data_IF_990921463339
#
_entry.id   IF_990921463339
#
_cell.length_a   1.000
_cell.length_b   1.000
_cell.length_c   1.000
_cell.angle_alpha   90.00
_cell.angle_beta   90.00
_cell.angle_gamma   90.00
#
_symmetry.space_group_name_H-M   'P 1'
#
loop_
_entity.id
_entity.type
_entity.pdbx_description
1 polymer ?
#
# COMPACT_ATOMS: atom_id res chain seq x y z
N UNK A 1 0.22 -26.02 1.07
CA UNK A 1 -0.97 -25.77 0.27
C UNK A 1 -0.44 -24.14 0.26
N UNK A 2 0.65 -23.38 0.40
CA UNK A 2 0.87 -22.47 -0.01
C UNK A 2 2.15 -21.93 -1.44
N UNK A 3 2.45 -22.99 -1.82
CA UNK A 3 3.30 -22.86 -3.25
C UNK A 3 2.35 -22.49 -4.60
N UNK A 4 1.58 -22.90 -4.29
CA UNK A 4 0.03 -23.17 -5.29
C UNK A 4 -0.23 -21.49 -5.85
N UNK A 5 -0.34 -20.86 -4.32
CA UNK A 5 -1.08 -19.68 -4.86
C UNK A 5 0.04 -18.58 -5.58
N UNK A 6 1.16 -18.50 -5.19
CA UNK A 6 2.54 -17.77 -6.25
C UNK A 6 2.56 -18.05 -7.79
N UNK A 7 1.95 -19.75 -7.97
CA UNK A 7 2.06 -19.75 -9.52
C UNK A 7 1.14 -19.01 -10.14
N UNK A 8 0.08 -19.26 -10.00
CA UNK A 8 -1.03 -18.56 -10.31
C UNK A 8 -0.93 -16.66 -10.88
N UNK A 9 -0.46 -16.11 -9.84
CA UNK A 9 -0.57 -14.37 -10.35
C UNK A 9 0.52 -14.18 -11.62
N UNK A 10 2.21 -15.49 -11.37
CA UNK A 10 2.98 -15.12 -12.40
C UNK A 10 2.56 -15.40 -13.76
N UNK A 11 1.36 -16.06 -13.99
CA UNK A 11 0.66 -16.89 -14.99
C UNK A 11 -0.25 -15.92 -15.96
N UNK A 12 -0.65 -14.85 -14.68
CA UNK A 12 -1.47 -13.17 -15.13
C UNK A 12 -0.39 -11.95 -15.44
N UNK A 13 0.66 -12.63 -15.54
CA UNK A 13 1.39 -11.27 -15.94
C UNK A 13 1.98 -10.41 -14.67
N UNK A 14 1.40 -10.55 -13.36
CA UNK A 14 2.02 -9.95 -12.59
C UNK A 14 2.98 -10.21 -11.70
N UNK A 15 4.12 -9.21 -12.26
CA UNK A 15 5.31 -9.30 -11.00
C UNK A 15 5.09 -9.47 -9.55
N UNK A 16 4.96 -10.35 -9.26
CA UNK A 16 4.90 -10.47 -7.28
C UNK A 16 6.19 -9.70 -6.49
N UNK A 17 6.61 -8.99 -6.20
CA UNK A 17 7.12 -8.30 -5.29
C UNK A 17 6.81 -7.97 -4.00
N UNK A 18 7.16 -10.18 -3.48
CA UNK A 18 7.29 -10.00 -2.28
C UNK A 18 8.54 -9.43 -1.45
N UNK A 19 7.90 -8.69 -0.62
CA UNK A 19 8.99 -8.02 0.50
C UNK A 19 9.49 -9.22 0.88
N UNK A 20 11.07 -9.03 0.91
CA UNK A 20 11.97 -9.90 1.17
C UNK A 20 12.04 -9.62 3.01
N UNK A 21 11.16 -10.66 3.58
CA UNK A 21 11.12 -10.50 5.13
C UNK A 21 12.70 -11.51 5.38
N UNK A 22 13.53 -10.76 5.98
CA UNK A 22 14.40 -11.11 6.54
C UNK A 22 14.45 -12.15 7.41
N UNK A 23 13.86 -12.98 7.60
CA UNK A 23 14.00 -14.24 8.64
C UNK A 23 15.02 -15.34 8.38
N UNK A 24 16.04 -14.92 9.68
CA UNK A 24 16.67 -16.38 10.83
C UNK A 24 17.80 -15.30 11.67
N UNK A 25 17.57 -15.26 13.12
CA UNK A 25 18.29 -15.46 13.96
C UNK A 25 17.36 -16.00 15.27
N UNK A 26 18.41 -16.95 16.10
CA UNK A 26 17.76 -18.02 16.85
C UNK A 26 17.11 -16.82 18.12
N UNK A 27 17.06 -17.37 19.07
CA UNK A 27 15.82 -17.01 20.50
C UNK A 27 17.17 -16.52 21.70
N UNK A 28 16.71 -15.75 22.79
CA UNK A 28 17.45 -15.64 23.79
C UNK A 28 17.09 -14.51 24.32
N UNK A 29 15.44 -14.96 25.75
CA UNK A 29 16.16 -14.93 26.59
C UNK A 29 15.20 -13.97 27.68
N UNK A 30 14.72 -14.45 28.52
CA UNK A 30 13.67 -14.22 29.54
C UNK A 30 14.09 -13.16 30.67
N UNK A 31 13.26 -11.83 31.26
CA UNK A 31 13.33 -11.46 32.37
C UNK A 31 13.88 -10.01 33.01
N UNK A 32 13.60 -9.84 33.49
CA UNK A 32 11.97 -8.59 34.09
C UNK A 32 11.86 -7.54 34.35
N UNK A 33 10.84 -6.93 34.24
CA UNK A 33 9.96 -5.84 34.93
C UNK A 33 10.76 -4.83 35.54
N UNK A 34 10.03 -3.57 35.33
CA UNK A 34 9.02 -2.45 36.05
C UNK A 34 8.64 -0.51 35.61
N UNK A 35 7.23 -0.98 36.17
CA UNK A 35 6.68 0.14 37.04
C UNK A 35 6.05 1.50 35.76
N UNK A 36 4.46 0.84 36.30
CA UNK A 36 3.62 2.10 35.82
C UNK A 36 3.75 3.61 36.70
N UNK A 37 2.92 4.32 36.44
CA UNK A 37 2.48 5.20 36.88
C UNK A 37 1.16 6.10 35.83
N UNK A 38 -0.01 6.03 36.29
CA UNK A 38 -0.96 6.92 35.88
C UNK A 38 -0.87 8.33 36.18
N UNK A 39 -1.79 9.23 35.00
CA UNK A 39 -1.95 10.40 35.71
C UNK A 39 -2.48 11.44 34.17
N UNK A 40 -3.30 12.05 34.09
CA UNK A 40 -4.16 12.74 32.73
C UNK A 40 -4.11 13.93 32.27
N UNK A 41 -4.29 13.56 31.16
CA UNK A 41 -4.95 14.90 30.19
C UNK A 41 -5.43 14.78 28.49
N UNK A 42 -6.83 14.70 28.35
CA UNK A 42 -6.63 14.42 26.88
C UNK A 42 -6.93 16.00 26.27
N UNK A 43 -5.94 16.73 25.59
CA UNK A 43 -5.97 17.62 24.78
C UNK A 43 -6.72 16.89 23.33
N UNK A 44 -7.52 17.77 23.00
CA UNK A 44 -8.22 17.84 21.90
C UNK A 44 -7.28 17.93 20.39
N UNK A 45 -7.27 16.55 19.44
CA UNK A 45 -6.28 16.72 18.52
C UNK A 45 -7.13 17.66 17.28
N UNK A 46 -6.82 18.91 16.35
CA UNK A 46 -7.76 19.09 15.46
C UNK A 46 -7.62 17.89 14.23
N UNK A 47 -8.97 17.72 14.36
CA UNK A 47 -9.34 17.29 12.83
C UNK A 47 -8.67 17.23 12.25
N UNK A 48 -8.07 16.55 11.34
CA UNK A 48 -7.11 16.73 10.06
C UNK A 48 -8.07 15.61 9.22
N UNK A 49 -8.84 16.83 8.56
CA UNK A 49 -9.63 16.73 7.22
C UNK A 49 -8.31 16.13 6.26
N UNK A 50 -8.39 14.76 5.78
CA UNK A 50 -7.82 14.51 4.73
C UNK A 50 -8.38 14.72 3.44
N UNK A 51 -7.72 15.94 2.94
CA UNK A 51 -8.02 16.35 1.71
C UNK A 51 -8.20 15.84 0.24
N UNK A 52 -8.92 15.16 -0.01
CA UNK A 52 -8.90 14.50 -1.34
C UNK A 52 -8.72 15.65 -1.99
N UNK A 53 -8.10 14.79 -3.03
CA UNK A 53 -7.62 15.88 -3.74
C UNK A 53 -8.84 16.17 -4.64
N UNK A 54 -8.85 17.74 -5.54
CA UNK A 54 -9.77 17.76 -6.44
C UNK A 54 -10.19 17.42 -7.21
N UNK A 55 -11.62 17.17 -7.74
CA UNK A 55 -12.07 16.54 -8.11
C UNK A 55 -12.02 16.92 -9.78
N UNK A 56 -11.32 16.24 -10.49
CA UNK A 56 -10.71 16.89 -12.21
C UNK A 56 -9.76 16.09 -12.44
N UNK A 57 -8.62 15.73 -11.40
CA UNK A 57 -7.70 15.17 -12.12
C UNK A 57 -7.89 13.69 -11.69
N UNK A 58 -7.38 12.86 -12.79
CA UNK A 58 -7.65 11.07 -12.37
C UNK A 58 -6.09 11.07 -11.63
N UNK A 59 -6.39 10.33 -10.30
CA UNK A 59 -5.62 9.70 -9.67
C UNK A 59 -4.54 8.89 -10.34
N UNK A 60 -3.34 9.53 -9.94
CA UNK A 60 -2.04 8.14 -10.94
C UNK A 60 -2.13 6.77 -9.76
N UNK A 61 -2.32 7.23 -8.52
CA UNK A 61 -2.25 5.54 -7.30
C UNK A 61 -3.60 5.43 -7.10
N UNK A 62 -4.17 4.31 -6.92
CA UNK A 62 -5.24 3.85 -6.54
C UNK A 62 -4.68 3.10 -5.07
N UNK A 63 -5.60 3.56 -3.59
CA UNK A 63 -5.13 2.90 -2.58
C UNK A 63 -5.95 1.57 -2.52
N UNK A 64 -5.69 0.35 -2.03
CA UNK A 64 -7.05 -0.54 -1.71
C UNK A 64 -6.83 -0.78 -0.46
N UNK A 65 -7.65 -0.85 0.57
CA UNK A 65 -7.47 -1.40 2.08
C UNK A 65 -9.11 -2.26 1.86
N UNK A 66 -8.75 -3.23 2.87
CA UNK A 66 -10.09 -4.04 3.02
C UNK A 66 -11.17 -3.06 4.28
N UNK A 67 -12.38 -3.74 4.28
CA UNK A 67 -13.46 -3.12 5.12
C UNK A 67 -12.80 -2.95 6.70
N UNK A 68 -12.11 -3.46 7.05
CA UNK A 68 -11.78 -3.44 8.39
C UNK A 68 -10.91 -2.82 8.86
N UNK A 69 -11.06 -1.46 9.92
CA UNK A 69 -10.46 -0.35 10.66
C UNK A 69 -8.88 0.30 9.66
N UNK A 70 -8.67 0.25 9.07
CA UNK A 70 -7.76 0.79 8.77
C UNK A 70 -7.31 2.15 8.48
N UNK A 71 -8.54 3.22 8.47
CA UNK A 71 -8.69 4.26 8.28
C UNK A 71 -7.51 5.00 8.55
N UNK A 72 -6.68 5.32 9.77
CA UNK A 72 -5.42 5.82 9.90
C UNK A 72 -4.11 5.11 9.19
N UNK A 73 -4.17 4.19 8.83
CA UNK A 73 -3.40 3.57 8.47
C UNK A 73 -3.13 3.62 6.92
N UNK A 74 -4.54 4.31 6.24
CA UNK A 74 -4.63 4.63 5.06
C UNK A 74 -4.28 6.34 4.94
N UNK A 75 -4.78 6.77 5.83
CA UNK A 75 -4.15 8.35 6.00
C UNK A 75 -2.53 8.37 5.82
N UNK A 76 -2.20 7.56 6.69
CA UNK A 76 -0.75 7.33 6.55
C UNK A 76 0.05 7.15 5.95
N UNK A 77 -0.53 5.72 4.76
CA UNK A 77 0.31 5.93 3.57
C UNK A 77 -0.32 6.89 2.40
N UNK A 78 -1.78 7.41 2.25
CA UNK A 78 -1.61 8.29 1.73
C UNK A 78 -1.04 9.86 2.09
N UNK A 79 -0.46 10.46 3.17
CA UNK A 79 0.10 11.17 3.13
C UNK A 79 2.16 10.68 2.60
N UNK A 80 2.44 9.86 3.20
CA UNK A 80 3.47 9.00 2.23
C UNK A 80 3.45 9.08 0.83
N UNK A 81 2.11 8.95 -0.13
CA UNK A 81 2.53 9.15 -1.42
C UNK A 81 2.41 10.43 -1.77
N UNK A 82 1.66 11.29 -1.02
CA UNK A 82 2.07 12.82 -0.97
C UNK A 82 3.39 13.17 -0.72
N UNK A 83 4.00 13.03 0.38
CA UNK A 83 5.12 13.19 0.28
C UNK A 83 5.95 13.20 -0.62
N UNK A 84 5.69 11.62 -1.59
CA UNK A 84 6.26 11.13 -2.58
C UNK A 84 6.61 12.41 -3.97
N UNK A 85 5.60 13.46 -3.65
CA UNK A 85 4.55 13.81 -4.79
C UNK A 85 4.19 13.19 -5.97
N UNK A 86 3.09 11.75 -5.18
CA UNK A 86 2.81 10.90 -6.18
C UNK A 86 0.92 11.28 -5.95
N UNK A 87 -0.21 11.45 -7.09
CA UNK A 87 -1.49 12.04 -6.93
C UNK A 87 -2.10 10.78 -6.61
N UNK A 88 -2.80 10.23 -5.85
CA UNK A 88 -3.78 9.23 -5.59
C UNK A 88 -4.74 9.79 -4.77
N UNK A 89 -5.79 8.36 -4.93
CA UNK A 89 -6.84 8.64 -4.39
C UNK A 89 -7.21 7.11 -3.71
N UNK A 90 -7.91 7.37 -2.53
CA UNK A 90 -8.67 5.92 -2.52
C UNK A 90 -9.45 5.47 -3.50
N UNK A 91 -9.17 3.55 -3.41
CA UNK A 91 -9.50 2.60 -4.24
C UNK A 91 -11.01 2.65 -4.40
N UNK A 92 -12.21 3.62 -5.29
CA UNK A 92 -13.09 2.96 -5.22
C UNK A 92 -13.58 1.87 -6.50
N UNK A 93 -14.75 1.03 -6.64
CA UNK A 93 -14.69 0.51 -7.87
C UNK A 93 -15.47 1.31 -8.76
N UNK A 94 -14.57 2.24 -9.29
CA UNK A 94 -14.75 3.42 -10.66
C UNK A 94 -13.70 2.87 -11.66
N UNK A 95 -14.76 2.01 -12.75
CA UNK A 95 -14.08 1.59 -14.08
C UNK A 95 -12.82 3.04 -14.84
N UNK A 96 -13.34 4.14 -14.28
CA UNK A 96 -12.83 5.14 -15.25
C UNK A 96 -10.95 5.31 -14.15
N UNK A 97 -11.27 5.45 -13.15
CA UNK A 97 -10.34 5.74 -12.34
C UNK A 97 -9.00 4.45 -12.17
N UNK A 98 -10.14 3.14 -12.42
CA UNK A 98 -9.18 1.88 -12.44
C UNK A 98 -8.39 1.77 -13.86
N UNK A 99 -9.11 2.48 -14.75
CA UNK A 99 -8.49 2.32 -15.83
C UNK A 99 -7.39 3.41 -16.74
N UNK A 100 -7.58 4.21 -15.35
CA UNK A 100 -6.36 5.57 -15.36
C UNK A 100 -5.67 5.49 -14.86
N UNK A 101 -5.25 5.06 -13.57
CA UNK A 101 -4.38 4.94 -12.75
C UNK A 101 -3.14 4.20 -13.67
N UNK A 102 -1.85 4.57 -13.29
CA UNK A 102 -0.91 4.00 -13.51
C UNK A 102 0.19 2.99 -12.69
N UNK A 103 -0.41 3.32 -10.82
CA UNK A 103 -0.25 2.33 -10.18
C UNK A 103 -1.43 2.00 -8.90
N UNK A 104 -0.63 0.64 -7.77
CA UNK A 104 -2.16 0.13 -7.20
C UNK A 104 -1.43 -0.17 -5.87
N UNK A 105 -1.72 0.06 -5.06
CA UNK A 105 -1.35 -0.26 -4.18
C UNK A 105 -2.55 -0.65 -3.11
N UNK A 106 -2.65 -1.84 -2.69
CA UNK A 106 -3.58 -2.78 -2.08
C UNK A 106 -3.10 -3.44 -0.92
N UNK A 107 -3.78 -3.46 0.18
CA UNK A 107 -3.57 -4.04 1.53
C UNK A 107 -4.15 -5.12 1.63
N UNK A 108 -3.56 -6.01 1.32
CA UNK A 108 -4.39 -7.66 1.45
C UNK A 108 -4.41 -8.43 -0.05
N UNK A 109 -3.64 -9.60 -0.10
CA UNK A 109 -3.44 -10.59 -1.60
C UNK A 109 -4.80 -10.24 -2.00
N UNK A 110 -6.41 -11.29 -1.13
CA UNK A 110 -7.59 -11.39 -1.59
C UNK A 110 -8.16 -10.33 -2.24
N UNK A 111 -7.88 -9.08 -1.63
CA UNK A 111 -8.51 -7.77 -2.59
C UNK A 111 -7.56 -7.50 -3.77
N UNK A 112 -5.97 -7.13 -3.79
CA UNK A 112 -5.51 -7.73 -4.60
C UNK A 112 -5.52 -8.03 -6.05
N UNK A 113 -6.32 -9.36 -5.50
CA UNK A 113 -6.89 -10.20 -6.40
C UNK A 113 -8.20 -10.11 -7.36
N UNK A 114 -9.29 -9.57 -6.18
CA UNK A 114 -10.47 -8.69 -6.79
C UNK A 114 -10.29 -7.53 -7.64
N UNK A 115 -9.52 -7.14 -7.22
CA UNK A 115 -8.93 -5.63 -8.41
C UNK A 115 -8.23 -6.13 -9.33
N UNK A 116 -7.59 -7.40 -9.60
CA UNK A 116 -6.51 -7.05 -10.76
C UNK A 116 -7.87 -8.32 -11.54
N UNK A 117 -9.04 -8.97 -10.89
CA UNK A 117 -9.66 -9.62 -11.60
C UNK A 117 -10.63 -8.55 -12.65
N UNK A 118 -10.97 -7.51 -11.94
CA UNK A 118 -11.77 -6.23 -12.96
C UNK A 118 -11.02 -5.90 -13.74
N UNK A 119 -9.74 -5.93 -13.69
CA UNK A 119 -8.39 -5.03 -15.10
C UNK A 119 -8.83 -6.12 -16.41
N UNK A 120 -8.68 -5.14 -16.88
CA UNK A 120 -8.33 -5.68 -18.83
C UNK A 120 -7.16 -6.15 -18.81
N UNK A 121 -6.72 -6.98 -19.45
CA UNK A 121 -5.32 -8.12 -19.37
C UNK A 121 -4.01 -6.86 -19.79
N UNK A 122 -4.08 -6.20 -20.68
CA UNK A 122 -3.22 -5.27 -21.08
C UNK A 122 -3.21 -4.33 -19.89
N UNK A 123 -4.02 -3.53 -19.15
CA UNK A 123 -3.66 -2.72 -18.10
C UNK A 123 -3.21 -3.61 -16.81
N UNK A 124 -2.89 -4.80 -16.57
CA UNK A 124 -2.46 -5.96 -15.48
C UNK A 124 -0.55 -5.66 -16.17
N UNK A 125 -0.35 -5.60 -16.57
CA UNK A 125 1.50 -5.53 -17.02
C UNK A 125 2.00 -4.59 -17.10
N UNK A 126 0.85 -3.24 -17.76
CA UNK A 126 0.57 -1.51 -17.71
C UNK A 126 1.25 -1.05 -16.33
N UNK A 127 1.09 -1.87 -15.48
CA UNK A 127 0.45 -0.82 -13.78
C UNK A 127 1.30 -1.26 -12.83
N UNK A 128 2.17 -0.45 -12.34
CA UNK A 128 2.79 -0.88 -11.09
C UNK A 128 1.60 -1.55 -9.76
N UNK A 129 2.40 -2.44 -9.06
CA UNK A 129 1.19 -3.45 -7.90
C UNK A 129 2.58 -3.17 -6.87
N UNK A 130 1.76 -2.56 -5.77
CA UNK A 130 2.34 -2.59 -4.39
C UNK A 130 1.18 -3.87 -4.00
N UNK A 131 1.18 -4.74 -3.42
CA UNK A 131 0.64 -5.87 -2.48
C UNK A 131 1.17 -5.70 -1.14
N UNK A 132 0.73 -4.97 -0.89
CA UNK A 132 1.19 -5.53 1.24
C UNK A 132 0.56 -6.48 2.18
N UNK A 133 0.88 -6.49 2.93
CA UNK A 133 0.13 -7.67 4.34
C UNK A 133 -1.29 -6.84 4.67
N UNK A 134 -2.09 -7.98 5.34
CA UNK A 134 -3.19 -7.35 5.62
C UNK A 134 -3.21 -5.75 6.53
N UNK A 135 -4.02 -5.27 6.77
CA UNK A 135 -4.22 -4.12 7.42
C UNK A 135 -2.96 -3.80 8.70
N UNK A 136 -4.02 -4.79 9.52
CA UNK A 136 -3.92 -5.58 11.37
C UNK A 136 -2.35 -5.62 11.07
N UNK A 137 -1.64 -6.50 10.53
CA UNK A 137 -0.64 -6.94 10.58
C UNK A 137 0.83 -5.67 9.98
N UNK A 138 0.12 -5.10 9.63
CA UNK A 138 1.08 -3.84 8.83
C UNK A 138 0.81 -2.84 9.99
N UNK A 139 -0.11 -2.89 10.29
CA UNK A 139 -0.14 -1.39 11.52
C UNK A 139 0.73 -1.91 12.73
N UNK A 140 0.96 -3.24 13.26
CA UNK A 140 1.77 -3.90 14.04
C UNK A 140 2.81 -3.86 14.08
N UNK A 141 3.82 -4.38 12.38
CA UNK A 141 5.12 -4.52 12.26
C UNK A 141 5.91 -3.11 11.65
N UNK A 142 6.86 -3.21 11.96
CA UNK A 142 7.88 -1.60 11.90
C UNK A 142 8.19 -1.87 10.71
N UNK A 143 9.11 -3.75 10.91
CA UNK A 143 9.58 -4.18 9.64
C UNK A 143 8.79 -4.30 8.28
N UNK A 144 7.36 -4.40 7.98
CA UNK A 144 6.29 -4.66 7.20
C UNK A 144 6.55 -2.94 6.92
N UNK A 145 6.00 -1.79 7.68
CA UNK A 145 6.29 -0.57 7.17
C UNK A 145 7.17 -0.13 6.73
N UNK A 146 8.69 -0.37 7.48
CA UNK A 146 9.81 0.17 6.47
C UNK A 146 9.49 -0.64 5.28
N UNK A 147 9.42 -1.95 5.07
CA UNK A 147 9.32 -2.64 3.75
C UNK A 147 8.80 -1.83 2.49
N UNK A 148 7.16 -1.22 3.17
CA UNK A 148 6.35 -0.87 2.43
C UNK A 148 6.74 0.60 1.34
N UNK A 149 7.65 0.89 2.97
CA UNK A 149 8.27 2.73 2.44
C UNK A 149 9.30 2.36 1.20
N UNK A 150 10.07 1.42 1.17
CA UNK A 150 11.02 0.98 0.26
C UNK A 150 10.25 0.93 -1.34
N UNK A 151 9.14 0.03 -1.20
CA UNK A 151 8.29 -0.15 -2.51
C UNK A 151 7.69 1.45 -3.00
N UNK A 152 7.26 2.08 -2.06
CA UNK A 152 6.23 3.34 -1.73
C UNK A 152 7.53 4.41 -3.07
N UNK A 153 8.72 4.85 -2.39
CA UNK A 153 9.69 5.13 -3.25
C UNK A 153 9.72 4.04 -4.88
N UNK A 154 10.31 3.02 -4.50
CA UNK A 154 10.60 2.35 -6.13
C UNK A 154 9.05 2.53 -6.78
N UNK A 155 8.31 2.85 -6.39
CA UNK A 155 6.93 3.33 -7.02
C UNK A 155 7.39 4.51 -7.72
N UNK A 156 7.33 5.43 -6.72
CA UNK A 156 7.62 6.87 -6.97
C UNK A 156 8.56 7.15 -8.37
N UNK A 157 9.73 6.36 -7.97
CA UNK A 157 11.30 6.80 -9.15
C UNK A 157 10.29 6.22 -10.61
N UNK A 158 9.58 4.92 -10.24
CA UNK A 158 9.17 4.38 -12.19
C UNK A 158 8.45 5.43 -12.36
N UNK A 159 7.51 5.95 -11.67
CA UNK A 159 6.13 6.74 -11.98
C UNK A 159 7.27 7.84 -12.85
N UNK A 160 7.94 8.82 -11.87
CA UNK A 160 8.60 9.81 -12.76
C UNK A 160 9.31 9.41 -13.83
N UNK A 161 10.11 8.46 -13.92
CA UNK A 161 10.94 8.53 -14.91
C UNK A 161 10.16 7.61 -16.15
N UNK A 162 8.99 6.97 -15.80
CA UNK A 162 7.51 7.12 -17.12
C UNK A 162 7.50 8.70 -17.50
N UNK A 163 7.28 9.07 -16.78
CA UNK A 163 6.93 10.77 -17.08
C UNK A 163 7.97 11.56 -18.08
N UNK A 164 9.24 11.29 -17.78
CA UNK A 164 10.09 11.86 -18.47
C UNK A 164 10.26 11.55 -19.97
N UNK A 165 10.45 9.69 -19.99
CA UNK A 165 10.52 9.34 -21.18
C UNK A 165 9.26 9.54 -22.19
N UNK A 166 7.63 9.45 -21.85
CA UNK A 166 6.51 9.94 -22.44
C UNK A 166 6.70 11.80 -23.04
N UNK A 167 7.48 12.37 -22.71
CA UNK A 167 7.54 13.59 -22.96
C UNK A 167 8.88 14.03 -23.76
N UNK A 168 9.09 13.39 -24.23
CA UNK A 168 10.49 13.32 -25.61
C UNK A 168 10.08 12.53 -26.32
#
# INVERSE_FOLDING_TARGET
MRADAGRRLAELGIDRYVLRSAHAAAPATEAPARVSPAGPGPAPAPATAVAASAPGTAARVLLYAGTGGAGALLADIGRSLSLLRLDWAPGVEDDAAVSSAAGFVVLGEDLARRVAAGLPTDRLGACEWIIAGQPDDLARGAAAKRALWGELKRLARTLSARDAAAKH
#
